data_IF_906432040641
#
_entry.id   IF_906432040641
#
_cell.length_a   1.000
_cell.length_b   1.000
_cell.length_c   1.000
_cell.angle_alpha   90.00
_cell.angle_beta   90.00
_cell.angle_gamma   90.00
#
_symmetry.space_group_name_H-M   'P 1'
#
loop_
_entity.id
_entity.type
_entity.pdbx_description
1 polymer ?
#
# COMPACT_ATOMS: atom_id res chain seq x y z
N UNK A 1 -23.84 0.02 -1.12
CA UNK A 1 -25.71 0.81 -0.26
C UNK A 1 -26.30 0.10 -0.96
N UNK A 2 -26.26 1.02 -2.28
CA UNK A 2 -27.61 0.29 -2.97
C UNK A 2 -27.88 -1.07 -3.10
N UNK A 3 -26.75 -2.15 -3.59
CA UNK A 3 -26.95 -3.38 -3.15
C UNK A 3 -27.89 -3.97 -2.12
N UNK A 4 -26.74 -3.65 -0.81
CA UNK A 4 -27.37 -4.01 0.35
C UNK A 4 -29.05 -3.62 0.66
N UNK A 5 -29.50 -2.46 0.49
CA UNK A 5 -30.85 -1.91 0.59
C UNK A 5 -31.80 -2.22 -0.49
N UNK A 6 -31.70 -2.83 -1.37
CA UNK A 6 -32.25 -3.41 -2.47
C UNK A 6 -32.62 -4.94 -1.77
N UNK A 7 -31.52 -5.73 -1.35
CA UNK A 7 -31.89 -6.96 -0.99
C UNK A 7 -32.78 -6.93 0.40
N UNK A 8 -32.57 -5.93 1.73
CA UNK A 8 -33.25 -5.36 2.53
C UNK A 8 -34.69 -5.47 2.27
N UNK A 9 -35.14 -4.79 0.78
CA UNK A 9 -36.43 -4.20 0.84
C UNK A 9 -36.97 -5.09 -0.52
N UNK A 10 -36.08 -6.55 -0.41
CA UNK A 10 -36.79 -7.64 -0.87
C UNK A 10 -37.13 -7.65 -2.40
N UNK A 11 -36.11 -6.67 -3.33
CA UNK A 11 -36.09 -6.35 -4.44
C UNK A 11 -34.98 -7.17 -5.19
N UNK A 12 -34.38 -8.13 -4.46
CA UNK A 12 -33.45 -8.69 -5.52
C UNK A 12 -33.05 -10.25 -3.94
N UNK A 13 -32.66 -11.18 -4.12
CA UNK A 13 -31.66 -11.88 -3.43
C UNK A 13 -30.65 -11.71 -3.24
N UNK A 14 -29.79 -12.18 -1.79
CA UNK A 14 -28.65 -11.63 -1.36
C UNK A 14 -27.53 -12.60 -2.11
N UNK A 15 -28.09 -13.64 -3.10
CA UNK A 15 -27.02 -14.35 -3.72
C UNK A 15 -27.03 -13.42 -5.43
N UNK A 16 -27.82 -13.18 -5.88
CA UNK A 16 -28.03 -12.07 -7.11
C UNK A 16 -27.53 -10.76 -6.89
N UNK A 17 -27.68 -10.47 -5.81
CA UNK A 17 -27.03 -8.58 -4.72
C UNK A 17 -25.70 -9.26 -4.90
N UNK A 18 -24.94 -10.51 -4.36
CA UNK A 18 -23.52 -10.38 -4.55
C UNK A 18 -22.76 -10.58 -6.01
N UNK A 19 -23.46 -11.34 -7.04
CA UNK A 19 -23.24 -11.53 -8.45
C UNK A 19 -22.90 -10.34 -9.40
N UNK A 20 -23.97 -9.12 -8.81
CA UNK A 20 -23.67 -7.67 -8.96
C UNK A 20 -22.53 -6.46 -8.72
N UNK A 21 -21.54 -7.30 -7.67
CA UNK A 21 -20.44 -6.47 -6.95
C UNK A 21 -19.55 -7.04 -8.33
N UNK A 22 -18.53 -6.25 -9.01
CA UNK A 22 -17.39 -6.23 -8.94
C UNK A 22 -16.49 -6.46 -8.17
N UNK A 23 -15.63 -7.37 -7.41
CA UNK A 23 -14.58 -7.38 -6.64
C UNK A 23 -13.76 -6.53 -7.19
N UNK A 24 -12.90 -6.01 -8.09
CA UNK A 24 -12.46 -4.87 -8.17
C UNK A 24 -12.66 -3.65 -7.19
N UNK A 25 -13.23 -3.03 -7.23
CA UNK A 25 -13.97 -2.02 -6.67
C UNK A 25 -14.23 -2.23 -5.47
N UNK A 26 -13.26 -3.57 -4.64
CA UNK A 26 -13.96 -3.69 -3.61
C UNK A 26 -12.57 -3.27 -2.77
N UNK A 27 -11.24 -3.36 -3.63
CA UNK A 27 -10.04 -2.72 -2.99
C UNK A 27 -10.05 -1.57 -2.51
N UNK A 28 -10.97 -0.63 -3.28
CA UNK A 28 -10.42 0.55 -3.05
C UNK A 28 -10.66 0.89 -1.04
N UNK A 29 -11.66 0.00 -0.52
CA UNK A 29 -12.14 0.07 0.87
C UNK A 29 -10.97 -0.40 1.72
N UNK A 30 -10.00 -1.51 1.27
CA UNK A 30 -9.21 -2.09 1.83
C UNK A 30 -8.19 -1.33 1.99
N UNK A 31 -8.06 0.04 1.45
CA UNK A 31 -6.70 0.38 1.22
C UNK A 31 -6.98 2.24 1.87
N UNK A 32 -5.84 2.98 2.75
CA UNK A 32 -6.23 4.20 3.29
C UNK A 32 -6.39 5.05 2.33
N UNK A 33 -7.53 6.15 2.12
CA UNK A 33 -7.80 7.14 1.36
C UNK A 33 -7.82 8.14 1.45
N UNK A 34 -7.88 9.47 1.07
CA UNK A 34 -7.69 10.64 1.34
C UNK A 34 -8.94 11.00 2.10
N UNK A 35 -9.12 12.08 2.84
CA UNK A 35 -10.11 12.30 3.18
C UNK A 35 -11.13 13.12 2.69
N UNK A 36 -12.31 12.97 2.62
CA UNK A 36 -13.57 13.66 1.77
C UNK A 36 -12.87 15.46 2.17
N UNK A 37 -12.90 15.94 3.37
CA UNK A 37 -12.58 17.23 4.28
C UNK A 37 -11.74 18.29 4.08
N UNK A 38 -10.53 17.53 2.95
CA UNK A 38 -9.71 18.20 3.19
C UNK A 38 -9.99 19.28 2.01
N UNK A 39 -9.56 20.40 2.36
CA UNK A 39 -9.47 21.96 1.54
C UNK A 39 -8.32 22.03 0.37
N UNK A 40 -7.31 21.49 0.63
CA UNK A 40 -6.36 20.75 0.02
C UNK A 40 -6.23 20.80 -1.73
N UNK A 41 -6.01 21.83 -2.44
CA UNK A 41 -5.72 21.81 -4.07
C UNK A 41 -5.00 20.32 -4.31
N UNK A 42 -5.62 19.35 -5.25
CA UNK A 42 -5.13 18.56 -6.52
C UNK A 42 -3.57 19.36 -6.65
N UNK A 43 -2.37 19.41 -6.59
CA UNK A 43 -1.40 20.19 -7.93
C UNK A 43 -1.07 19.10 -8.81
N UNK A 44 -0.75 18.04 -8.83
CA UNK A 44 -0.44 17.24 -10.10
C UNK A 44 -1.74 15.57 -10.50
N UNK A 45 -2.08 15.26 -11.06
CA UNK A 45 -1.90 14.08 -12.14
C UNK A 45 -1.87 13.31 -12.70
N UNK A 46 -1.44 11.60 -11.83
CA UNK A 46 -1.07 10.93 -12.98
C UNK A 46 -1.94 9.64 -12.83
N UNK A 47 -1.41 8.15 -13.73
CA UNK A 47 -1.97 7.33 -14.01
C UNK A 47 -2.21 6.65 -12.58
N UNK A 48 -3.25 6.78 -11.68
CA UNK A 48 -3.57 5.24 -10.85
C UNK A 48 -2.75 4.09 -11.14
N UNK A 49 -1.79 3.64 -10.52
CA UNK A 49 -1.42 2.03 -10.87
C UNK A 49 -1.61 1.02 -9.55
N UNK A 50 -1.15 1.59 -8.38
CA UNK A 50 -1.75 0.83 -6.74
C UNK A 50 -2.69 1.46 -6.27
N UNK A 51 -3.62 1.03 -5.01
CA UNK A 51 -4.49 1.85 -4.96
C UNK A 51 -3.85 2.25 -3.49
N UNK A 52 -4.80 3.22 -2.46
CA UNK A 52 -4.47 3.64 -1.85
C UNK A 52 -4.00 4.94 -1.26
N UNK A 53 -3.77 5.50 -0.33
CA UNK A 53 -3.36 7.06 0.03
C UNK A 53 -2.55 7.08 0.80
N UNK A 54 -0.92 7.72 0.63
CA UNK A 54 0.34 7.66 1.73
C UNK A 54 0.55 9.04 1.65
N UNK A 55 1.02 9.29 3.11
CA UNK A 55 2.11 11.00 2.51
C UNK A 55 3.23 10.31 3.70
N UNK A 56 4.18 10.82 2.98
CA UNK A 56 5.66 11.12 3.33
C UNK A 56 6.44 12.18 2.82
N UNK A 57 7.78 11.59 3.12
CA UNK A 57 9.12 13.22 2.26
C UNK A 57 9.18 12.73 1.43
N UNK A 58 10.03 13.51 0.38
CA UNK A 58 10.06 13.24 -0.80
C UNK A 58 11.56 12.55 -0.61
N UNK A 59 11.40 11.29 -1.31
CA UNK A 59 13.11 9.93 -1.73
C UNK A 59 13.51 10.57 -2.72
N UNK A 60 14.09 10.93 -3.70
CA UNK A 60 14.54 10.63 -5.21
C UNK A 60 15.76 9.73 -5.41
N UNK A 61 15.92 9.30 -4.78
CA UNK A 61 17.25 8.14 -4.36
C UNK A 61 16.97 6.87 -3.70
N UNK A 62 17.10 5.76 -3.95
CA UNK A 62 17.30 4.36 -2.90
C UNK A 62 17.58 4.82 -1.65
N UNK A 63 19.17 5.58 -1.81
CA UNK A 63 20.01 5.45 -0.92
C UNK A 63 19.27 6.75 0.41
N UNK A 64 18.30 7.31 -0.12
CA UNK A 64 17.55 8.53 1.12
C UNK A 64 16.33 8.02 1.37
N UNK A 65 15.88 6.96 0.55
CA UNK A 65 14.62 5.98 1.25
C UNK A 65 15.00 5.28 2.32
N UNK A 66 16.21 4.40 2.31
CA UNK A 66 16.93 3.61 3.59
C UNK A 66 17.40 4.40 4.45
N UNK A 67 17.86 5.92 4.41
CA UNK A 67 18.18 6.89 5.54
C UNK A 67 17.02 7.24 5.91
N UNK A 68 15.50 7.84 5.37
CA UNK A 68 14.37 7.67 6.04
C UNK A 68 13.66 6.55 7.15
N UNK A 69 14.32 5.61 6.42
CA UNK A 69 13.96 4.01 7.20
C UNK A 69 14.52 4.05 8.29
N UNK A 70 15.98 4.32 8.30
CA UNK A 70 16.48 4.33 9.64
C UNK A 70 16.29 5.23 10.74
N UNK A 71 15.38 6.34 10.36
CA UNK A 71 15.27 7.30 10.89
C UNK A 71 13.51 7.48 11.41
N UNK A 72 12.82 6.15 11.16
CA UNK A 72 11.46 5.75 10.90
C UNK A 72 10.68 7.53 9.99
N UNK A 73 10.84 7.85 9.23
CA UNK A 73 10.48 8.75 8.82
C UNK A 73 9.71 7.87 7.05
N UNK A 74 8.55 8.48 7.18
CA UNK A 74 7.87 7.91 6.17
C UNK A 74 8.21 8.72 4.50
N UNK A 75 8.21 7.65 3.82
CA UNK A 75 9.05 7.87 2.56
C UNK A 75 8.19 7.74 1.48
N UNK A 76 7.71 8.81 0.78
CA UNK A 76 7.53 8.48 -0.81
C UNK A 76 8.84 8.57 -2.03
N UNK A 77 9.29 7.56 -3.06
CA UNK A 77 10.16 7.66 -3.93
C UNK A 77 9.38 8.18 -5.15
N UNK A 78 10.32 8.89 -5.48
CA UNK A 78 9.87 9.61 -6.72
C UNK A 78 11.10 9.50 -7.28
N UNK A 79 10.65 8.82 -9.21
CA UNK A 79 11.85 8.53 -9.84
C UNK A 79 11.10 8.58 -11.28
N UNK A 80 11.98 8.54 -11.81
CA UNK A 80 11.78 8.74 -13.92
C UNK A 80 11.05 7.59 -13.74
N UNK A 81 11.60 6.53 -13.43
CA UNK A 81 11.32 5.10 -14.22
C UNK A 81 11.90 4.33 -12.53
N UNK A 82 11.22 3.05 -12.59
CA UNK A 82 11.75 2.32 -11.33
C UNK A 82 12.53 1.27 -12.53
N UNK A 83 13.57 0.96 -11.77
CA UNK A 83 14.30 -0.64 -12.03
C UNK A 83 14.82 -1.82 -11.06
N UNK A 84 15.12 -3.05 -11.29
CA UNK A 84 14.71 -3.71 -10.28
C UNK A 84 15.39 -3.35 -9.24
N UNK A 85 16.86 -2.50 -9.33
CA UNK A 85 17.42 -2.34 -8.17
C UNK A 85 16.78 -1.54 -6.92
N UNK A 86 15.84 -0.90 -7.76
CA UNK A 86 14.63 -0.27 -6.57
C UNK A 86 13.30 -0.46 -5.81
N UNK A 87 13.50 -1.91 -6.09
CA UNK A 87 12.64 -2.90 -5.35
C UNK A 87 13.22 -3.30 -3.83
N UNK A 88 14.00 -3.14 -3.19
CA UNK A 88 14.32 -2.42 -1.84
C UNK A 88 13.55 -1.26 -1.39
N UNK A 89 14.02 -0.20 -2.28
CA UNK A 89 13.85 0.57 -1.96
C UNK A 89 12.05 1.24 -1.91
N UNK A 90 11.40 0.44 -3.14
CA UNK A 90 10.00 0.55 -2.67
C UNK A 90 8.99 0.10 -1.80
N UNK A 91 9.71 -0.97 -1.64
CA UNK A 91 9.37 -2.01 -0.35
C UNK A 91 9.25 -1.15 1.12
N UNK A 92 10.73 -0.33 1.05
CA UNK A 92 10.33 0.44 2.20
C UNK A 92 9.70 1.90 2.49
N UNK A 93 9.12 2.08 0.61
CA UNK A 93 8.63 3.23 1.30
C UNK A 93 7.19 3.39 1.26
N UNK A 94 6.54 4.45 1.62
CA UNK A 94 5.04 4.27 1.76
C UNK A 94 4.15 4.23 0.64
N UNK A 95 5.17 5.24 -0.36
CA UNK A 95 4.11 4.98 -1.70
C UNK A 95 5.30 5.35 -2.85
N UNK A 96 4.93 5.26 -4.23
CA UNK A 96 5.91 5.68 -4.68
C UNK A 96 5.16 6.40 -6.21
N UNK A 97 6.26 7.57 -6.79
CA UNK A 97 5.48 8.14 -7.82
C UNK A 97 6.56 7.84 -9.29
N UNK A 98 6.33 7.75 -10.31
CA UNK A 98 7.23 7.56 -11.54
C UNK A 98 6.68 8.95 -12.76
N UNK A 99 7.82 9.58 -13.05
CA UNK A 99 7.39 10.58 -14.03
C UNK A 99 6.83 9.78 -15.00
N UNK A 100 7.20 8.73 -15.85
CA UNK A 100 7.40 8.10 -16.69
C UNK A 100 6.78 6.78 -16.23
N UNK A 101 6.19 5.93 -17.17
CA UNK A 101 5.39 4.43 -16.98
C UNK A 101 3.77 4.25 -17.34
N UNK A 102 3.13 3.22 -17.46
CA UNK A 102 1.95 3.11 -17.77
C UNK A 102 1.21 1.86 -16.51
N UNK A 103 0.35 1.49 -16.59
CA UNK A 103 -0.75 0.52 -15.83
C UNK A 103 0.47 -1.13 -15.62
N UNK A 104 0.88 -0.69 -16.69
CA UNK A 104 1.85 -2.39 -16.98
C UNK A 104 3.28 -1.90 -17.10
N UNK A 105 3.94 -0.91 -16.64
CA UNK A 105 5.50 -0.39 -15.66
C UNK A 105 5.33 -1.39 -14.60
N UNK A 106 7.20 -1.64 -14.55
CA UNK A 106 7.59 -2.03 -13.58
C UNK A 106 7.40 -1.69 -12.44
N UNK A 107 7.48 -0.30 -11.98
CA UNK A 107 6.73 0.15 -10.73
C UNK A 107 5.18 -0.27 -10.39
N UNK A 108 4.44 -0.18 -11.47
CA UNK A 108 2.87 -0.12 -10.81
C UNK A 108 2.74 -1.85 -11.25
N UNK A 109 3.42 -2.81 -11.49
CA UNK A 109 3.45 -4.31 -11.09
C UNK A 109 3.89 -4.44 -9.92
N UNK A 110 4.92 -4.23 -9.40
CA UNK A 110 5.73 -4.28 -7.88
C UNK A 110 5.19 -3.58 -7.00
N UNK A 111 4.48 -2.43 -7.51
CA UNK A 111 3.93 -1.94 -6.58
C UNK A 111 2.52 -2.58 -5.71
N UNK A 112 1.41 -2.56 -7.10
CA UNK A 112 0.42 -3.29 -6.86
C UNK A 112 0.67 -4.58 -6.20
N UNK A 113 2.00 -5.41 -6.38
CA UNK A 113 2.09 -6.98 -5.82
C UNK A 113 2.98 -6.85 -4.01
N UNK A 114 2.74 -5.61 -3.89
CA UNK A 114 3.59 -5.05 -2.41
C UNK A 114 2.42 -4.84 -1.67
N UNK A 115 1.38 -4.24 -2.02
CA UNK A 115 0.28 -3.40 -1.60
C UNK A 115 0.50 -2.16 -1.24
N UNK A 116 1.53 -1.26 -2.13
CA UNK A 116 1.89 0.03 -1.81
C UNK A 116 1.66 1.08 -2.79
N UNK A 117 0.79 1.97 -2.80
CA UNK A 117 0.02 3.10 -3.13
C UNK A 117 0.88 3.84 -4.57
N UNK A 118 0.96 3.82 -5.23
CA UNK A 118 1.60 3.82 -6.39
C UNK A 118 1.01 4.75 -7.88
N UNK A 119 1.64 6.03 -8.37
CA UNK A 119 1.06 6.73 -8.94
C UNK A 119 2.17 6.46 -10.22
N UNK A 120 1.49 6.79 -11.25
CA UNK A 120 2.81 6.67 -12.71
C UNK A 120 2.64 7.25 -13.99
N UNK A 121 3.38 7.98 -14.32
CA UNK A 121 3.15 8.64 -15.60
C UNK A 121 2.64 10.48 -15.68
N UNK A 122 2.89 10.95 -14.70
CA UNK A 122 2.72 12.08 -14.36
C UNK A 122 3.06 12.84 -15.66
N UNK A 123 1.65 13.99 -16.10
CA UNK A 123 2.25 14.52 -17.09
C UNK A 123 2.68 15.90 -16.61
N UNK A 124 2.87 16.52 -17.72
CA UNK A 124 3.27 18.27 -17.67
C UNK A 124 4.60 18.84 -16.77
N UNK A 125 5.40 17.71 -16.40
CA UNK A 125 6.54 17.86 -15.30
C UNK A 125 8.03 17.31 -16.08
N UNK A 126 8.65 18.48 -14.77
CA UNK A 126 10.26 17.91 -15.52
C UNK A 126 11.25 17.72 -14.35
N UNK A 127 11.94 16.11 -14.62
CA UNK A 127 12.38 15.94 -13.12
C UNK A 127 13.72 16.08 -13.69
N UNK A 128 14.14 16.84 -12.86
CA UNK A 128 15.47 17.37 -12.47
C UNK A 128 16.48 16.27 -11.66
N UNK A 129 16.96 14.96 -11.73
CA UNK A 129 17.05 14.18 -10.87
C UNK A 129 18.37 14.44 -10.44
N UNK A 130 19.35 15.21 -10.97
CA UNK A 130 20.76 15.56 -10.46
C UNK A 130 20.53 16.89 -9.59
N UNK A 131 19.54 17.60 -10.07
CA UNK A 131 18.98 18.70 -8.71
C UNK A 131 18.40 18.39 -7.90
N UNK A 132 17.90 17.22 -7.60
CA UNK A 132 16.80 16.40 -7.12
C UNK A 132 15.72 17.41 -6.97
N UNK A 133 14.88 17.97 -8.06
CA UNK A 133 13.64 18.50 -8.07
C UNK A 133 12.86 18.00 -8.94
N UNK A 134 11.09 18.01 -8.49
CA UNK A 134 10.53 17.70 -9.68
C UNK A 134 9.57 19.30 -9.75
N UNK A 135 9.51 19.71 -11.17
CA UNK A 135 9.12 21.08 -11.34
C UNK A 135 7.90 20.57 -12.29
N UNK A 136 6.51 21.04 -11.87
CA UNK A 136 5.43 21.45 -12.23
C UNK A 136 5.12 22.11 -13.08
N UNK A 137 3.75 21.94 -14.31
CA UNK A 137 3.11 22.72 -14.89
C UNK A 137 3.21 24.34 -14.70
N UNK A 138 2.53 24.16 -13.44
CA UNK A 138 2.11 26.08 -12.78
C UNK A 138 3.48 26.77 -12.37
N UNK A 139 4.53 26.21 -12.16
CA UNK A 139 6.04 26.37 -11.75
C UNK A 139 6.05 26.03 -10.35
N UNK A 140 5.52 25.23 -9.65
CA UNK A 140 5.43 24.65 -8.19
C UNK A 140 6.25 23.79 -8.78
N UNK A 141 7.27 23.66 -7.25
CA UNK A 141 8.61 22.79 -7.04
C UNK A 141 8.70 21.79 -6.29
N UNK A 142 8.61 20.76 -5.98
CA UNK A 142 9.00 19.32 -5.09
C UNK A 142 10.66 19.07 -5.26
N UNK A 143 10.86 19.55 -4.12
CA UNK A 143 12.19 19.11 -3.45
C UNK A 143 12.46 17.48 -2.92
N UNK A 144 13.50 17.29 -2.75
CA UNK A 144 14.06 15.90 -1.84
C UNK A 144 13.82 16.64 -0.79
N UNK A 145 13.04 16.11 0.40
CA UNK A 145 12.01 16.37 1.66
C UNK A 145 11.52 17.02 1.71
N UNK A 146 10.62 17.40 0.95
CA UNK A 146 9.61 18.12 0.77
C UNK A 146 8.34 16.80 1.54
N UNK A 147 7.45 17.26 1.76
CA UNK A 147 6.50 16.60 2.54
C UNK A 147 4.81 16.48 1.60
N UNK A 148 4.55 15.80 1.27
CA UNK A 148 3.87 15.37 0.04
C UNK A 148 2.48 14.10 0.46
N UNK A 149 1.54 14.12 -0.49
CA UNK A 149 0.56 13.29 -0.16
C UNK A 149 0.11 12.25 -1.91
N UNK A 150 0.25 10.93 -1.57
CA UNK A 150 -0.29 10.64 -3.50
C UNK A 150 -1.55 9.62 -2.77
N UNK A 151 -2.69 9.28 -3.67
CA UNK A 151 -3.71 8.86 -3.87
C UNK A 151 -3.38 7.68 -4.86
N UNK A 152 -3.05 7.02 -4.79
CA UNK A 152 -2.88 5.44 -5.71
C UNK A 152 -4.44 5.57 -6.46
N UNK A 153 -5.14 5.31 -6.01
CA UNK A 153 -6.83 5.34 -6.12
C UNK A 153 -7.20 6.13 -7.54
N UNK A 154 -6.85 7.56 -7.01
CA UNK A 154 -7.65 8.44 -8.42
C UNK A 154 -6.15 9.14 -8.36
N UNK A 155 -5.05 8.80 -8.31
CA UNK A 155 -4.35 9.72 -9.33
C UNK A 155 -3.57 11.11 -8.46
N UNK A 156 -4.06 11.64 -7.82
CA UNK A 156 -4.20 12.58 -7.45
C UNK A 156 -3.01 13.15 -6.62
N UNK A 157 -1.78 13.90 -6.71
CA UNK A 157 -0.76 14.58 -5.75
C UNK A 157 -0.99 15.82 -4.66
N UNK A 158 -0.86 15.83 -3.76
CA UNK A 158 -0.61 16.99 -2.87
C UNK A 158 0.80 17.37 -2.07
N UNK A 159 0.93 18.85 -2.19
CA UNK A 159 1.95 19.33 -1.67
C UNK A 159 2.28 19.50 -0.63
N UNK A 160 1.41 18.49 0.64
CA UNK A 160 1.10 18.85 2.06
C UNK A 160 1.01 17.44 2.06
N UNK A 161 0.84 17.34 3.63
CA UNK A 161 0.36 15.72 4.57
C UNK A 161 -0.49 16.36 4.78
N UNK A 162 -1.80 15.45 3.78
CA UNK A 162 -3.15 15.39 4.17
C UNK A 162 -3.85 14.66 4.93
N UNK A 163 -4.93 14.84 5.53
CA UNK A 163 -5.37 13.80 6.54
C UNK A 163 -6.23 12.52 6.07
N UNK A 164 -5.55 11.49 6.20
CA UNK A 164 -6.11 10.12 5.89
C UNK A 164 -6.62 9.55 6.31
N UNK A 165 -7.99 8.47 5.82
CA UNK A 165 -8.85 7.61 6.58
C UNK A 165 -8.45 6.25 6.50
N UNK A 166 -8.42 5.39 7.50
CA UNK A 166 -7.61 4.21 7.82
C UNK A 166 -8.45 3.57 6.50
N UNK A 167 -8.53 2.13 6.16
CA UNK A 167 -9.52 1.14 5.93
C UNK A 167 -10.41 0.99 6.31
N UNK A 168 -11.55 1.62 6.04
CA UNK A 168 -12.60 1.34 7.26
C UNK A 168 -13.86 0.67 6.69
N UNK A 169 -13.90 -0.77 7.16
CA UNK A 169 -14.80 -1.84 6.37
C UNK A 169 -16.41 -1.27 7.17
N UNK A 170 -17.37 -0.39 6.47
CA UNK A 170 -17.89 -0.11 6.47
C UNK A 170 -19.14 -0.89 6.66
N UNK A 171 -20.03 -0.79 7.56
CA UNK A 171 -21.46 -1.56 8.15
C UNK A 171 -22.20 -2.40 6.69
N UNK A 172 -22.22 -1.83 5.37
CA UNK A 172 -22.64 -2.39 4.39
C UNK A 172 -21.54 -3.36 4.10
N UNK A 173 -19.72 -3.29 4.21
CA UNK A 173 -19.18 -4.07 3.54
C UNK A 173 -18.99 -4.82 4.87
N UNK A 174 -19.32 -4.99 5.57
CA UNK A 174 -18.84 -5.95 6.81
C UNK A 174 -20.43 -7.23 6.28
N UNK A 175 -21.59 -6.35 5.90
CA UNK A 175 -22.97 -6.85 5.65
C UNK A 175 -22.57 -8.02 4.55
N UNK A 176 -22.08 -7.02 3.08
CA UNK A 176 -21.44 -8.14 2.10
C UNK A 176 -20.53 -9.56 2.18
N UNK A 177 -19.77 -9.16 3.15
CA UNK A 177 -18.69 -10.13 3.10
C UNK A 177 -19.46 -11.32 4.24
N UNK A 178 -20.82 -10.91 5.24
CA UNK A 178 -20.92 -11.91 5.77
C UNK A 178 -22.28 -12.28 4.95
N UNK A 179 -22.81 -11.87 3.82
CA UNK A 179 -23.41 -12.67 2.89
C UNK A 179 -22.49 -13.75 2.02
N UNK A 180 -21.65 -12.94 1.57
CA UNK A 180 -20.56 -14.28 0.76
C UNK A 180 -20.24 -15.39 1.59
N UNK A 181 -19.88 -15.04 3.22
CA UNK A 181 -19.64 -16.50 3.75
C UNK A 181 -20.67 -17.25 4.03
N UNK A 182 -21.87 -17.15 3.57
CA UNK A 182 -23.23 -17.75 3.76
C UNK A 182 -23.15 -18.63 2.34
N UNK A 183 -22.56 -18.11 1.21
CA UNK A 183 -22.54 -19.06 0.18
C UNK A 183 -20.94 -19.31 0.13
N UNK A 184 -19.99 -19.17 0.28
CA UNK A 184 -19.07 -19.81 -0.14
C UNK A 184 -18.22 -20.98 0.87
N UNK A 185 -18.02 -21.81 -0.15
CA UNK A 185 -17.85 -22.78 0.28
C UNK A 185 -16.12 -23.45 0.44
N UNK A 186 -15.41 -22.11 0.42
CA UNK A 186 -14.24 -21.68 -0.19
C UNK A 186 -13.39 -21.14 1.60
N UNK A 187 -12.48 -21.98 2.24
CA UNK A 187 -11.87 -21.24 3.18
C UNK A 187 -10.86 -20.75 2.89
N UNK A 188 -10.78 -19.55 3.34
CA UNK A 188 -9.83 -18.06 3.20
C UNK A 188 -9.00 -18.40 4.69
N UNK A 189 -7.39 -18.72 3.80
CA UNK A 189 -6.53 -18.60 5.00
C UNK A 189 -5.46 -17.65 4.28
N UNK A 190 -5.00 -16.58 5.11
CA UNK A 190 -4.03 -15.89 5.89
C UNK A 190 -2.49 -16.46 5.90
N UNK A 191 -1.33 -15.95 5.27
CA UNK A 191 -0.37 -15.88 5.59
C UNK A 191 0.34 -14.88 7.28
N UNK A 192 0.69 -15.38 8.03
CA UNK A 192 0.90 -14.24 9.16
C UNK A 192 2.29 -15.21 9.69
N UNK A 193 2.93 -14.40 9.42
CA UNK A 193 4.55 -14.45 10.25
C UNK A 193 4.74 -13.42 11.75
N UNK A 194 3.91 -13.00 11.46
CA UNK A 194 4.19 -11.93 13.21
C UNK A 194 2.61 -12.08 13.80
N UNK A 195 2.86 -11.41 15.16
CA UNK A 195 1.49 -11.35 15.54
C UNK A 195 0.75 -10.48 15.17
N UNK A 196 1.11 -9.30 14.49
CA UNK A 196 0.82 -8.35 13.96
C UNK A 196 -0.04 -8.24 12.79
N UNK A 197 0.38 -9.74 11.91
CA UNK A 197 -0.39 -10.43 10.87
C UNK A 197 -1.35 -11.36 10.97
N UNK A 198 -1.01 -12.02 12.17
CA UNK A 198 -2.13 -12.78 12.89
C UNK A 198 -3.67 -11.77 12.94
N UNK A 199 -3.39 -10.45 13.57
CA UNK A 199 -4.27 -9.48 14.19
C UNK A 199 -5.31 -9.00 12.75
N UNK A 200 -4.19 -8.38 11.89
CA UNK A 200 -4.55 -8.45 10.36
C UNK A 200 -5.60 -9.14 9.65
N UNK A 201 -4.99 -10.59 10.07
CA UNK A 201 -5.67 -11.45 9.57
C UNK A 201 -7.33 -11.98 10.36
N UNK A 202 -7.22 -11.60 11.77
CA UNK A 202 -8.52 -12.02 12.10
C UNK A 202 -9.53 -10.89 11.84
N UNK A 203 -8.67 -9.40 11.63
CA UNK A 203 -9.90 -8.19 11.60
C UNK A 203 -10.35 -8.76 9.93
N UNK A 204 -9.82 -9.37 9.41
CA UNK A 204 -10.51 -10.01 8.17
C UNK A 204 -11.53 -10.62 8.45
N UNK A 205 -11.33 -11.56 8.98
CA UNK A 205 -12.37 -12.49 9.55
C UNK A 205 -12.16 -14.17 8.57
N UNK A 206 -10.79 -14.12 9.06
CA UNK A 206 -10.42 -15.21 7.27
C UNK A 206 -10.58 -16.80 8.21
N UNK A 207 -10.52 -18.01 7.72
CA UNK A 207 -11.15 -18.79 8.61
C UNK A 207 -9.87 -19.58 8.82
N UNK A 208 -8.54 -18.97 8.99
CA UNK A 208 -7.00 -19.72 9.27
C UNK A 208 -6.00 -18.93 8.79
N UNK A 209 -4.94 -19.44 9.66
CA UNK A 209 -3.64 -19.18 9.11
C UNK A 209 -3.06 -20.46 8.03
N UNK A 210 -3.01 -19.78 6.76
CA UNK A 210 -2.41 -20.95 5.47
C UNK A 210 -0.57 -21.36 5.92
N UNK A 211 -0.13 -20.28 5.42
CA UNK A 211 1.47 -20.49 6.04
C UNK A 211 2.18 -19.29 7.62
N UNK A 212 2.89 -19.71 8.14
CA UNK A 212 3.40 -18.77 9.25
C UNK A 212 5.20 -19.48 8.49
N UNK A 213 5.63 -18.53 8.35
CA UNK A 213 7.53 -18.44 8.09
C UNK A 213 8.59 -18.40 9.00
N UNK A 214 8.39 -19.73 10.05
CA UNK A 214 8.84 -19.92 11.18
C UNK A 214 10.59 -18.90 11.06
N UNK A 215 11.24 -19.09 9.57
CA UNK A 215 12.25 -18.41 9.62
C UNK A 215 12.30 -17.41 10.28
N UNK A 216 11.16 -16.15 9.80
CA UNK A 216 11.16 -14.92 9.93
C UNK A 216 11.31 -14.31 11.35
N UNK A 217 10.42 -15.50 12.59
CA UNK A 217 10.94 -15.53 13.88
C UNK A 217 12.27 -14.79 14.13
N UNK A 218 13.05 -15.67 13.27
CA UNK A 218 14.67 -15.48 13.81
C UNK A 218 15.35 -14.58 13.62
N UNK A 219 14.87 -13.87 12.53
CA UNK A 219 15.26 -12.46 11.72
C UNK A 219 14.71 -11.16 12.79
N UNK A 220 14.08 -11.16 13.88
CA UNK A 220 13.83 -10.55 14.63
C UNK A 220 15.06 -9.49 15.05
N UNK A 221 15.38 -8.18 15.31
CA UNK A 221 15.94 -7.48 16.05
C UNK A 221 16.88 -8.29 17.01
N UNK A 222 15.77 -8.69 18.12
CA UNK A 222 15.94 -8.96 19.61
C UNK A 222 16.65 -10.67 19.82
N UNK A 223 16.64 -11.19 18.03
CA UNK A 223 16.77 -12.73 18.21
C UNK A 223 18.05 -13.36 17.28
N UNK A 224 18.22 -12.40 16.14
CA UNK A 224 19.17 -12.63 15.12
C UNK A 224 20.80 -12.89 15.59
N UNK A 225 20.57 -11.92 16.72
CA UNK A 225 21.90 -12.22 17.46
C UNK A 225 22.57 -13.12 18.10
N UNK A 226 21.18 -14.22 18.78
CA UNK A 226 21.62 -15.66 19.56
C UNK A 226 21.53 -16.82 18.23
N UNK A 227 20.69 -16.51 17.09
CA UNK A 227 20.80 -17.51 16.04
C UNK A 227 22.04 -17.10 15.48
N UNK A 228 22.93 -16.32 14.98
CA UNK A 228 24.18 -16.35 14.61
C UNK A 228 25.02 -16.47 15.80
N UNK A 229 24.88 -16.15 16.98
CA UNK A 229 25.65 -17.27 17.78
C UNK A 229 25.45 -18.69 17.96
N UNK A 230 24.64 -19.39 17.97
CA UNK A 230 24.14 -20.97 17.97
C UNK A 230 24.55 -21.17 16.31
N UNK A 231 24.85 -20.71 15.05
CA UNK A 231 25.09 -20.82 13.91
C UNK A 231 26.78 -20.87 14.09
N UNK A 232 27.12 -19.96 14.68
CA UNK A 232 28.54 -20.13 14.26
C UNK A 232 29.87 -20.69 15.64
N UNK A 233 28.67 -21.27 16.32
CA UNK A 233 29.44 -22.11 17.50
C UNK A 233 29.72 -23.05 17.06
N UNK A 234 30.87 -23.94 17.39
CA UNK A 234 31.46 -25.06 16.97
C UNK A 234 31.49 -26.79 17.93
N UNK A 235 30.38 -26.14 19.51
CA UNK A 235 30.12 -26.74 20.18
C UNK A 235 29.06 -27.09 20.35
N UNK A 236 28.55 -28.54 20.65
CA UNK A 236 27.07 -28.90 20.61
C UNK A 236 26.86 -28.72 21.99
N UNK A 237 27.67 -28.08 23.24
CA UNK A 237 27.24 -27.78 24.67
C UNK A 237 27.07 -26.35 24.63
N UNK A 238 27.90 -25.79 23.98
CA UNK A 238 27.55 -24.06 23.46
C UNK A 238 26.24 -23.85 22.74
N UNK A 239 25.37 -24.63 21.84
CA UNK A 239 24.37 -24.48 21.34
C UNK A 239 22.72 -25.07 22.06
#
# INVERSE_FOLDING_TARGET
EFIVSSVEKKIIEKEDGLLLINPEYLDIFLHPSVSEDIKSRVALLGVPASPGAASGRVAMSTNKVIQYNSTETDAILIKTETISDDINAMSLSKGVLTVKGGMTSHAAVIARGMGIPCIVGTRNVVFKEKEKILILEDGNVISEGDEITIDGSTGAIYLEKVKLRPPETTSTFSTLLQWADEFCDIQIRANADTVEDARVALFYEVDGIGLCRTEHMFTDSNRINLVRQMILTNSDEER
#
